data_IF_435169612786
#
_entry.id   IF_435169612786
#
_cell.length_a   1.000
_cell.length_b   1.000
_cell.length_c   1.000
_cell.angle_alpha   90.00
_cell.angle_beta   90.00
_cell.angle_gamma   90.00
#
_symmetry.space_group_name_H-M   'P 1'
#
loop_
_entity.id
_entity.type
_entity.pdbx_description
1 polymer ?
#
# COMPACT_ATOMS: atom_id res chain seq x y z
N UNK A 1 -18.96 -8.56 -11.84
CA UNK A 1 -17.80 -7.91 -10.96
C UNK A 1 -17.59 -6.90 -10.24
N UNK A 2 -17.33 -6.94 -9.00
CA UNK A 2 -17.14 -5.57 -8.22
C UNK A 2 -16.34 -4.17 -8.65
N UNK A 3 -16.77 -3.25 -8.65
CA UNK A 3 -15.59 -1.98 -8.63
C UNK A 3 -14.59 -2.51 -8.26
N UNK A 4 -14.00 -2.99 -7.39
CA UNK A 4 -12.71 -3.38 -6.65
C UNK A 4 -12.11 -4.19 -7.65
N UNK A 5 -12.77 -5.17 -7.77
CA UNK A 5 -11.72 -6.22 -8.77
C UNK A 5 -11.71 -5.13 -10.43
N UNK A 6 -12.24 -4.64 -10.58
CA UNK A 6 -12.53 -3.90 -12.13
C UNK A 6 -11.62 -3.45 -12.46
N UNK A 7 -10.72 -2.17 -10.91
CA UNK A 7 -9.40 -1.48 -10.81
C UNK A 7 -8.72 -1.97 -10.31
N UNK A 8 -8.95 -3.87 -9.81
CA UNK A 8 -7.49 -4.25 -9.66
C UNK A 8 -6.80 -3.86 -8.18
N UNK A 9 -8.06 -3.64 -7.33
CA UNK A 9 -8.00 -3.26 -5.86
C UNK A 9 -8.18 -4.35 -4.75
N UNK A 10 -7.42 -4.61 -3.97
CA UNK A 10 -7.31 -5.52 -2.70
C UNK A 10 -7.80 -4.99 -1.83
N UNK A 11 -9.14 -5.90 -1.25
CA UNK A 11 -9.81 -5.82 -0.02
C UNK A 11 -9.71 -6.78 1.06
N UNK A 12 -9.54 -6.35 2.09
CA UNK A 12 -9.61 -7.53 3.57
C UNK A 12 -10.31 -7.05 4.42
N UNK A 13 -11.26 -7.63 5.07
CA UNK A 13 -11.84 -7.33 5.98
C UNK A 13 -11.41 -8.08 7.40
N UNK A 14 -10.89 -7.41 8.06
CA UNK A 14 -10.58 -8.72 9.65
C UNK A 14 -11.80 -8.55 10.61
N UNK A 15 -12.14 -9.82 10.81
CA UNK A 15 -12.48 -10.25 12.11
C UNK A 15 -11.91 -11.42 12.62
N UNK A 16 -12.98 -12.09 14.26
CA UNK A 16 -12.59 -12.82 15.04
C UNK A 16 -13.52 -13.77 15.00
N UNK A 17 -13.10 -14.96 14.89
CA UNK A 17 -14.57 -16.31 15.25
C UNK A 17 -15.07 -16.08 16.68
N UNK A 18 -16.25 -16.70 16.81
CA UNK A 18 -16.85 -16.67 17.92
C UNK A 18 -16.26 -17.19 19.03
N UNK A 19 -15.84 -18.85 18.91
CA UNK A 19 -15.66 -19.82 19.92
C UNK A 19 -13.89 -19.15 20.59
N UNK A 20 -13.09 -19.47 20.10
CA UNK A 20 -12.20 -19.01 20.03
C UNK A 20 -11.21 -17.49 20.08
N UNK A 21 -12.07 -17.01 19.55
CA UNK A 21 -11.12 -15.47 19.23
C UNK A 21 -9.90 -15.27 18.33
N UNK A 22 -10.33 -16.45 17.35
CA UNK A 22 -9.37 -16.44 16.07
C UNK A 22 -9.30 -15.51 15.32
N UNK A 23 -7.95 -14.79 15.20
CA UNK A 23 -7.75 -13.51 14.11
C UNK A 23 -8.60 -14.07 12.28
N UNK A 24 -9.29 -13.72 11.79
CA UNK A 24 -9.33 -13.70 10.37
C UNK A 24 -9.31 -12.97 9.35
N UNK A 25 -9.44 -12.97 7.88
CA UNK A 25 -8.91 -12.20 7.20
C UNK A 25 -10.51 -12.55 6.15
N UNK A 26 -11.49 -11.80 5.31
CA UNK A 26 -11.94 -12.10 4.18
C UNK A 26 -11.29 -10.89 3.55
N UNK A 27 -10.99 -11.95 2.31
CA UNK A 27 -10.74 -11.19 1.20
C UNK A 27 -10.89 -11.12 -0.18
N UNK A 28 -11.03 -10.28 -1.04
CA UNK A 28 -11.03 -10.66 -2.95
C UNK A 28 -9.99 -11.11 -3.79
N UNK A 29 -8.88 -11.40 -3.05
CA UNK A 29 -7.65 -12.16 -3.39
C UNK A 29 -7.29 -13.30 -2.79
N UNK A 30 -6.68 -14.24 -3.48
CA UNK A 30 -6.26 -15.58 -2.90
C UNK A 30 -4.42 -15.40 -2.57
N UNK A 31 -3.76 -14.25 -2.82
CA UNK A 31 -2.44 -13.94 -2.69
C UNK A 31 -1.60 -15.29 -3.69
N UNK A 32 -0.41 -14.95 -4.33
CA UNK A 32 0.08 -15.34 -5.26
C UNK A 32 1.72 -15.74 -4.09
N UNK A 33 2.01 -15.57 -3.50
CA UNK A 33 2.97 -15.43 -2.50
C UNK A 33 2.68 -16.67 -1.50
N UNK A 34 3.35 -17.79 -0.70
CA UNK A 34 3.22 -18.08 0.30
C UNK A 34 3.41 -16.88 1.64
N UNK A 35 2.10 -17.31 2.14
CA UNK A 35 1.69 -17.07 3.64
C UNK A 35 2.19 -18.09 4.63
N UNK A 36 2.78 -17.21 5.09
CA UNK A 36 3.84 -17.63 6.52
C UNK A 36 2.74 -18.83 7.01
N UNK A 37 2.96 -20.01 7.73
CA UNK A 37 2.27 -21.24 8.64
C UNK A 37 1.87 -20.50 9.78
N UNK A 38 2.53 -19.69 10.74
CA UNK A 38 2.25 -18.97 11.76
C UNK A 38 1.99 -17.31 11.58
N UNK A 39 1.13 -17.48 10.15
CA UNK A 39 0.92 -16.07 10.05
C UNK A 39 0.48 -15.14 10.80
N UNK A 40 -0.65 -16.06 12.42
CA UNK A 40 -1.24 -14.92 13.39
C UNK A 40 -2.58 -15.01 13.35
N UNK A 41 -3.22 -15.13 11.97
CA UNK A 41 -4.29 -15.15 11.14
C UNK A 41 -4.76 -16.14 9.86
N UNK A 42 -5.79 -16.65 9.86
CA UNK A 42 -6.54 -17.23 8.70
C UNK A 42 -7.13 -16.20 7.68
N UNK A 43 -7.08 -16.86 6.63
CA UNK A 43 -8.13 -16.43 5.47
C UNK A 43 -8.96 -16.79 5.26
N UNK A 44 -10.35 -16.66 5.37
CA UNK A 44 -11.38 -17.33 5.38
C UNK A 44 -11.92 -17.55 4.10
N UNK A 45 -12.06 -18.81 3.36
CA UNK A 45 -12.44 -19.22 2.18
C UNK A 45 -14.01 -19.83 2.01
N UNK A 46 -14.21 -20.04 1.27
CA UNK A 46 -15.85 -20.86 1.22
C UNK A 46 -15.26 -22.53 0.71
N UNK A 47 -15.66 -23.23 1.43
CA UNK A 47 -15.08 -24.47 1.68
C UNK A 47 -14.92 -25.48 0.17
N UNK A 48 -16.52 -25.32 -0.32
CA UNK A 48 -16.70 -25.58 -1.53
C UNK A 48 -16.19 -24.81 -3.08
N UNK A 49 -15.60 -23.56 -3.02
CA UNK A 49 -15.45 -23.26 -3.95
C UNK A 49 -16.77 -22.19 -4.64
N UNK A 50 -17.45 -22.77 -4.60
CA UNK A 50 -19.04 -22.30 -5.21
C UNK A 50 -19.88 -21.37 -4.37
N UNK A 51 -20.03 -21.53 -3.35
CA UNK A 51 -20.89 -20.98 -2.20
C UNK A 51 -19.99 -19.35 -2.31
N UNK A 52 -20.17 -18.48 -3.13
CA UNK A 52 -19.44 -17.22 -2.59
C UNK A 52 -20.40 -16.72 -1.48
N UNK A 53 -19.64 -16.30 -0.62
CA UNK A 53 -19.91 -15.55 0.43
C UNK A 53 -20.93 -13.86 0.16
N UNK A 54 -21.44 -13.69 0.62
CA UNK A 54 -21.92 -11.78 0.21
C UNK A 54 -21.14 -10.73 0.88
N UNK A 55 -21.02 -9.59 0.05
CA UNK A 55 -20.24 -8.72 0.70
C UNK A 55 -21.28 -8.53 2.03
N UNK A 56 -22.49 -8.15 2.22
CA UNK A 56 -23.00 -7.67 3.40
C UNK A 56 -22.73 -8.27 4.36
N UNK A 57 -22.90 -10.01 4.35
CA UNK A 57 -22.50 -10.81 5.29
C UNK A 57 -21.20 -10.67 6.09
N UNK A 58 -20.14 -10.18 4.91
CA UNK A 58 -18.74 -10.29 5.68
C UNK A 58 -18.84 -8.56 6.43
N UNK A 59 -19.39 -7.72 5.77
CA UNK A 59 -19.66 -6.29 6.27
C UNK A 59 -20.08 -6.73 7.90
N UNK A 60 -21.25 -6.97 8.15
CA UNK A 60 -21.80 -7.52 9.44
C UNK A 60 -20.88 -8.24 10.24
N UNK A 61 -20.29 -9.06 9.54
CA UNK A 61 -19.24 -9.51 10.38
C UNK A 61 -18.02 -8.73 11.07
N UNK A 62 -17.45 -7.88 10.03
CA UNK A 62 -16.46 -7.15 10.62
C UNK A 62 -16.88 -5.86 11.54
N UNK A 63 -17.99 -5.36 11.27
CA UNK A 63 -18.67 -4.34 12.36
C UNK A 63 -19.82 -5.34 13.71
N UNK A 64 -19.49 -6.49 14.02
CA UNK A 64 -20.28 -6.91 14.89
C UNK A 64 -19.75 -6.78 16.09
N UNK A 65 -19.30 -5.57 16.41
CA UNK A 65 -18.73 -5.35 17.61
C UNK A 65 -19.38 -5.92 19.05
N UNK A 66 -18.86 -6.22 19.94
CA UNK A 66 -19.60 -7.51 21.30
C UNK A 66 -19.67 -6.16 22.23
N UNK A 67 -21.14 -6.21 22.75
CA UNK A 67 -22.13 -5.54 23.26
C UNK A 67 -22.87 -4.39 22.53
N UNK A 68 -22.99 -4.19 21.03
CA UNK A 68 -23.60 -3.43 20.23
C UNK A 68 -24.21 -4.01 19.46
N UNK A 69 -23.86 -5.15 18.96
CA UNK A 69 -24.43 -6.13 17.76
C UNK A 69 -24.08 -7.59 17.88
N UNK A 70 -25.26 -8.44 17.91
CA UNK A 70 -24.92 -9.91 17.84
C UNK A 70 -23.71 -10.23 16.60
N UNK A 71 -22.84 -11.23 17.05
CA UNK A 71 -21.95 -11.99 15.68
C UNK A 71 -22.96 -12.36 15.02
N UNK A 72 -22.28 -11.97 13.78
CA UNK A 72 -22.97 -12.54 12.63
C UNK A 72 -22.69 -14.10 12.25
N UNK A 73 -23.48 -14.85 11.81
CA UNK A 73 -23.29 -16.74 11.60
C UNK A 73 -23.51 -16.56 10.46
N UNK A 74 -22.64 -17.21 9.08
CA UNK A 74 -22.81 -17.58 7.80
C UNK A 74 -22.22 -19.06 7.55
N UNK A 75 -23.74 -19.67 7.11
CA UNK A 75 -23.72 -20.76 7.05
C UNK A 75 -23.16 -21.47 5.80
N UNK A 76 -22.53 -22.89 6.61
CA UNK A 76 -21.17 -23.37 5.82
C UNK A 76 -19.78 -22.96 6.44
N UNK A 77 -19.91 -21.45 6.95
CA UNK A 77 -18.45 -20.61 6.89
C UNK A 77 -18.09 -20.86 8.61
N UNK A 78 -19.20 -20.03 9.45
CA UNK A 78 -18.72 -19.61 10.64
C UNK A 78 -19.36 -18.96 11.19
N UNK A 79 -19.49 -18.54 12.82
CA UNK A 79 -19.77 -17.06 13.39
C UNK A 79 -18.41 -16.29 14.02
N UNK A 80 -18.63 -14.78 13.23
CA UNK A 80 -17.62 -13.90 13.22
C UNK A 80 -18.30 -12.97 13.88
N UNK A 81 -17.50 -12.63 14.23
CA UNK A 81 -17.50 -11.23 15.51
C UNK A 81 -16.17 -9.71 14.70
N UNK A 82 -16.38 -8.83 14.87
CA UNK A 82 -15.23 -7.69 15.12
C UNK A 82 -14.15 -8.14 15.24
N UNK A 83 -13.41 -7.41 14.01
CA UNK A 83 -11.64 -7.69 13.92
C UNK A 83 -10.69 -6.78 15.28
N UNK A 84 -12.08 -5.73 15.84
CA UNK A 84 -10.98 -4.88 16.73
C UNK A 84 -10.75 -5.46 18.19
N UNK A 85 -11.27 -6.82 18.26
CA UNK A 85 -10.96 -7.75 19.40
C UNK A 85 -9.50 -8.06 18.95
N UNK A 86 -8.87 -8.18 17.96
CA UNK A 86 -7.38 -8.65 17.50
C UNK A 86 -6.73 -7.55 17.47
N UNK A 87 -7.36 -6.41 16.56
CA UNK A 87 -6.53 -5.25 16.41
C UNK A 87 -7.49 -4.60 15.48
N UNK A 88 -7.93 -3.06 16.30
CA UNK A 88 -8.61 -2.52 15.97
C UNK A 88 -7.65 -1.27 15.06
N UNK A 89 -6.46 -1.38 14.79
CA UNK A 89 -6.08 -0.73 13.97
C UNK A 89 -5.43 -1.73 13.10
N UNK A 90 -5.64 -1.95 11.67
CA UNK A 90 -5.55 -2.89 11.19
C UNK A 90 -4.49 -2.67 9.67
N UNK A 91 -3.22 -1.96 10.09
CA UNK A 91 -2.18 -0.96 9.22
C UNK A 91 -1.15 -2.50 9.16
N UNK A 92 -1.09 -3.33 10.21
CA UNK A 92 0.03 -3.99 9.72
C UNK A 92 -0.80 -5.25 8.79
N UNK A 93 -1.83 -5.37 8.68
CA UNK A 93 -2.42 -6.47 7.91
C UNK A 93 -2.08 -6.12 6.10
N UNK A 94 -2.17 -5.08 5.58
CA UNK A 94 -2.29 -4.87 4.50
C UNK A 94 -0.11 -4.62 3.94
N UNK A 95 0.28 -4.59 5.16
CA UNK A 95 1.85 -4.62 5.38
C UNK A 95 2.31 -6.04 5.19
N UNK A 96 1.41 -6.97 5.78
CA UNK A 96 2.50 -8.49 5.92
C UNK A 96 1.35 -8.97 4.58
N UNK A 97 0.10 -8.37 3.91
CA UNK A 97 -0.20 -9.13 2.89
C UNK A 97 0.52 -8.80 1.51
N UNK A 98 1.51 -7.35 1.54
CA UNK A 98 2.35 -6.91 0.55
C UNK A 98 3.11 -8.10 -0.49
N UNK A 99 3.75 -9.11 0.14
CA UNK A 99 4.80 -9.64 -0.36
C UNK A 99 4.33 -11.33 -0.84
N UNK A 100 2.36 -11.35 -0.54
CA UNK A 100 1.48 -12.04 -0.36
C UNK A 100 0.90 -11.88 -1.52
N UNK A 101 -0.05 -10.89 -2.06
CA UNK A 101 -0.31 -10.05 -2.72
C UNK A 101 0.35 -10.12 -4.09
N UNK A 102 1.76 -9.09 -4.04
CA UNK A 102 2.65 -9.18 -4.93
C UNK A 102 4.39 -9.44 -4.92
N UNK A 103 4.65 -10.36 -5.09
CA UNK A 103 5.97 -11.24 -4.70
C UNK A 103 7.22 -10.01 -4.78
N UNK A 104 7.26 -9.57 -6.12
CA UNK A 104 8.28 -8.87 -6.23
C UNK A 104 8.35 -7.39 -5.39
N UNK A 105 7.45 -6.99 -5.11
CA UNK A 105 7.17 -5.54 -4.30
C UNK A 105 7.73 -5.92 -2.51
N UNK A 106 8.56 -5.18 -2.26
CA UNK A 106 9.23 -5.23 -0.95
C UNK A 106 8.68 -4.80 -0.06
N UNK A 107 8.71 -3.27 -0.70
CA UNK A 107 7.90 -1.87 -0.25
C UNK A 107 6.74 -1.28 -0.64
N UNK A 108 5.87 -0.87 0.19
CA UNK A 108 4.96 0.17 -0.39
C UNK A 108 5.08 1.54 -0.59
N UNK A 109 4.62 2.48 -1.78
CA UNK A 109 5.31 3.63 -2.20
C UNK A 109 4.39 4.68 -1.31
N UNK A 110 3.49 4.50 -0.65
CA UNK A 110 2.51 5.19 0.65
C UNK A 110 1.55 4.13 1.50
N UNK A 111 1.34 4.47 2.72
CA UNK A 111 0.55 3.88 3.67
C UNK A 111 0.14 5.24 4.26
N UNK A 112 -1.50 4.84 3.86
CA UNK A 112 -2.10 5.45 4.65
C UNK A 112 -3.01 5.30 5.94
N UNK A 113 -3.32 5.28 6.98
CA UNK A 113 -3.82 4.83 7.98
C UNK A 113 -4.99 6.14 8.40
N UNK A 114 -6.03 5.65 7.98
CA UNK A 114 -7.32 6.50 9.31
C UNK A 114 -7.72 6.09 9.92
N UNK A 115 -8.24 7.20 10.74
CA UNK A 115 -9.00 6.63 12.09
C UNK A 115 -9.60 7.62 12.71
N UNK A 116 -10.45 6.89 13.29
CA UNK A 116 -11.80 7.09 13.86
C UNK A 116 -11.94 8.29 15.17
N UNK A 117 -11.00 8.85 15.09
CA UNK A 117 -10.83 9.86 16.07
C UNK A 117 -10.54 9.37 17.54
N UNK A 118 -9.53 10.57 18.47
CA UNK A 118 -9.41 9.68 19.86
C UNK A 118 -9.15 11.49 20.48
N UNK A 119 -9.74 11.41 21.78
CA UNK A 119 -9.09 11.90 22.88
C UNK A 119 -7.43 11.97 23.28
N UNK A 120 -7.44 13.44 23.61
CA UNK A 120 -6.56 13.19 25.00
C UNK A 120 -6.18 12.81 25.56
N UNK A 121 -5.09 12.28 26.42
CA UNK A 121 -4.73 11.22 27.69
C UNK A 121 -5.79 12.41 28.58
N UNK A 122 -6.87 11.59 29.15
CA UNK A 122 -7.09 12.29 30.50
C UNK A 122 -6.42 12.22 31.28
N UNK A 123 -6.51 13.54 31.97
CA UNK A 123 -6.11 13.92 33.66
C UNK A 123 -7.06 13.07 34.42
N UNK A 124 -6.71 12.20 35.35
CA UNK A 124 -8.08 11.94 36.32
C UNK A 124 -8.68 12.86 36.94
N UNK A 125 -9.64 13.71 36.80
CA UNK A 125 -10.27 14.30 37.64
C UNK A 125 -10.60 13.63 38.70
N UNK A 126 -10.08 13.79 39.83
CA UNK A 126 -11.00 13.31 40.86
C UNK A 126 -11.50 13.93 41.30
N UNK A 127 -13.26 13.60 41.75
CA UNK A 127 -13.86 13.83 42.31
C UNK A 127 -15.51 13.12 41.72
N UNK A 128 -15.74 12.18 42.14
CA UNK A 128 -17.37 11.75 42.08
C UNK A 128 -17.30 10.66 43.49
N UNK A 129 -18.50 11.04 43.87
CA UNK A 129 -19.52 10.55 45.23
C UNK A 129 -19.39 9.25 45.31
N UNK A 130 -19.56 8.52 46.61
CA UNK A 130 -19.33 7.68 46.82
C UNK A 130 -20.62 6.17 46.80
N UNK A 131 -21.56 6.75 46.17
CA UNK A 131 -22.82 6.61 45.58
C UNK A 131 -22.74 5.60 44.34
N UNK A 132 -21.69 6.27 43.67
CA UNK A 132 -20.90 5.68 42.11
C UNK A 132 -20.21 4.62 42.01
N UNK A 133 -20.11 3.82 43.50
CA UNK A 133 -19.06 2.83 43.53
C UNK A 133 -19.80 1.18 43.18
N UNK A 134 -21.11 1.70 43.72
CA UNK A 134 -21.11 0.06 43.76
C UNK A 134 -22.19 -0.45 42.59
N UNK A 135 -22.53 0.29 41.34
CA UNK A 135 -22.25 -0.08 39.89
C UNK A 135 -21.27 0.10 38.71
N UNK A 136 -20.09 0.41 39.95
CA UNK A 136 -18.94 0.37 38.78
C UNK A 136 -18.12 -0.90 38.93
N UNK A 137 -18.30 -2.30 39.96
CA UNK A 137 -17.75 -2.94 40.67
C UNK A 137 -18.22 -4.33 40.22
N UNK A 138 -19.46 -3.99 39.47
CA UNK A 138 -19.79 -5.51 38.27
C UNK A 138 -18.95 -5.82 37.24
N UNK A 139 -19.18 -7.33 36.91
CA UNK A 139 -17.83 -7.77 36.48
C UNK A 139 -18.69 -7.41 34.51
N UNK A 140 -19.55 -7.32 34.56
CA UNK A 140 -19.89 -6.99 33.20
C UNK A 140 -19.61 -5.36 32.53
N UNK A 141 -19.41 -4.75 33.87
CA UNK A 141 -19.10 -3.30 33.93
C UNK A 141 -17.68 -3.26 33.70
N UNK A 142 -17.02 -4.02 34.47
CA UNK A 142 -15.36 -3.94 33.82
C UNK A 142 -15.20 -4.87 32.73
N UNK A 143 -15.76 -5.82 32.31
CA UNK A 143 -14.77 -6.41 31.05
C UNK A 143 -15.46 -5.38 30.32
N UNK A 144 -16.59 -5.12 29.86
CA UNK A 144 -16.90 -3.64 28.94
C UNK A 144 -15.92 -2.57 29.01
N UNK A 145 -15.72 -2.43 30.23
CA UNK A 145 -14.38 -1.12 30.11
C UNK A 145 -13.05 -2.06 29.74
N UNK A 146 -12.55 -3.23 30.34
CA UNK A 146 -11.63 -4.12 29.29
C UNK A 146 -11.63 -4.25 28.59
N UNK A 147 -12.58 -3.91 27.97
CA UNK A 147 -12.67 -4.62 26.41
C UNK A 147 -12.75 -3.04 25.46
N UNK A 148 -13.51 -1.70 26.30
CA UNK A 148 -12.88 -0.46 25.83
C UNK A 148 -11.48 0.03 25.79
N UNK A 149 -10.79 -0.92 26.87
CA UNK A 149 -9.36 -0.28 27.10
C UNK A 149 -8.37 -1.29 25.85
N UNK A 150 -9.12 -2.28 25.52
CA UNK A 150 -8.17 -3.17 24.46
C UNK A 150 -8.55 -2.65 23.20
N UNK A 151 -9.67 -1.80 23.20
CA UNK A 151 -9.90 -1.55 21.85
C UNK A 151 -9.09 -0.15 21.82
N UNK A 152 -9.15 0.50 22.65
CA UNK A 152 -8.28 1.94 23.11
C UNK A 152 -7.14 1.54 22.36
N UNK A 153 -6.69 1.47 20.78
CA UNK A 153 -5.48 1.07 20.44
C UNK A 153 -4.32 2.57 20.33
N UNK A 154 -4.79 3.64 21.17
CA UNK A 154 -3.72 4.56 21.14
C UNK A 154 -2.42 4.60 21.69
N UNK A 155 -2.31 3.52 23.11
CA UNK A 155 -1.09 3.24 23.53
C UNK A 155 -0.03 2.58 22.43
N UNK A 156 -0.68 1.46 21.77
CA UNK A 156 -0.17 0.94 20.32
C UNK A 156 0.07 1.86 19.42
N UNK A 157 -0.99 2.48 19.27
CA UNK A 157 -0.51 3.61 17.93
C UNK A 157 0.38 4.30 18.52
N UNK A 158 0.38 5.66 18.76
CA UNK A 158 1.54 6.10 19.55
C UNK A 158 2.32 5.50 19.15
N UNK A 159 3.04 4.33 20.24
CA UNK A 159 4.50 3.78 20.13
C UNK A 159 4.63 3.61 18.89
N UNK A 160 3.73 2.79 17.94
CA UNK A 160 4.00 2.52 16.53
C UNK A 160 4.27 3.67 15.15
N UNK A 161 3.64 4.83 15.72
CA UNK A 161 3.65 6.06 14.73
C UNK A 161 5.03 6.38 14.47
N UNK A 162 5.98 7.22 15.25
CA UNK A 162 7.25 6.85 15.18
C UNK A 162 7.78 5.58 14.68
N UNK A 163 8.17 4.83 15.00
CA UNK A 163 8.41 3.53 14.46
C UNK A 163 8.47 3.18 13.03
N UNK A 164 7.44 3.29 13.07
CA UNK A 164 6.89 2.78 11.28
C UNK A 164 7.04 4.17 10.65
N UNK A 165 7.01 5.30 10.76
CA UNK A 165 7.67 5.91 9.90
C UNK A 165 8.90 6.09 9.12
N UNK A 166 9.93 5.60 10.34
CA UNK A 166 10.89 5.38 9.97
C UNK A 166 11.52 4.48 9.57
N UNK A 167 10.72 3.23 9.69
CA UNK A 167 10.77 1.53 9.03
C UNK A 167 10.33 1.71 7.86
N UNK A 168 9.54 2.72 7.44
CA UNK A 168 8.87 2.82 6.11
C UNK A 168 9.61 3.95 5.56
N UNK A 169 10.33 4.49 5.98
CA UNK A 169 11.13 5.83 5.34
C UNK A 169 10.24 6.95 4.66
N UNK A 170 9.75 7.22 5.88
CA UNK A 170 8.91 8.81 5.75
C UNK A 170 7.27 8.26 4.91
N UNK A 171 6.96 7.34 4.17
CA UNK A 171 6.15 6.66 3.83
C UNK A 171 4.43 6.11 4.17
N UNK A 172 4.89 6.54 5.59
CA UNK A 172 3.75 6.24 6.57
C UNK A 172 3.22 7.38 7.37
N UNK A 173 1.79 7.30 7.00
CA UNK A 173 0.34 9.11 7.21
C UNK A 173 -0.27 8.07 7.94
N UNK A 174 -0.39 8.73 8.93
CA UNK A 174 -1.75 8.55 9.79
C UNK A 174 -2.11 9.85 10.08
N UNK A 175 -3.77 9.82 9.73
CA UNK A 175 -4.29 10.89 9.65
C UNK A 175 -5.28 10.19 11.18
N UNK A 176 -5.46 10.99 12.53
CA UNK A 176 -6.67 10.49 13.67
C UNK A 176 -7.37 12.20 13.63
N UNK A 177 -8.65 11.95 13.81
CA UNK A 177 -9.33 13.80 14.64
C UNK A 177 -8.89 12.98 15.91
N UNK A 178 -8.68 14.61 15.73
CA UNK A 178 -8.66 15.10 17.93
C UNK A 178 -9.65 15.28 18.21
N UNK A 179 -10.33 15.00 19.17
CA UNK A 179 -11.65 14.80 20.13
C UNK A 179 -11.16 15.71 21.22
N UNK A 180 -12.03 16.42 21.36
CA UNK A 180 -12.34 17.09 22.92
C UNK A 180 -12.60 16.05 23.69
N UNK A 181 -13.51 15.14 23.37
CA UNK A 181 -14.29 13.93 24.05
C UNK A 181 -14.14 12.76 23.38
N UNK A 182 -13.95 11.61 24.00
CA UNK A 182 -14.47 10.76 23.61
C UNK A 182 -16.29 10.78 23.25
N UNK A 183 -16.53 9.94 22.34
CA UNK A 183 -17.67 9.58 22.02
C UNK A 183 -18.33 8.69 21.62
N UNK A 184 -19.24 8.13 22.35
CA UNK A 184 -19.92 6.58 22.24
C UNK A 184 -20.17 6.36 20.69
N UNK A 185 -19.64 5.04 20.48
CA UNK A 185 -19.83 4.66 18.93
C UNK A 185 -21.32 4.31 18.09
N UNK A 186 -22.39 4.49 18.85
CA UNK A 186 -23.26 4.82 18.64
C UNK A 186 -24.02 5.94 18.82
N UNK A 187 -23.43 7.16 19.32
CA UNK A 187 -23.73 8.16 19.51
C UNK A 187 -23.90 8.77 17.73
N UNK A 188 -25.11 8.50 17.11
CA UNK A 188 -25.87 9.13 15.78
C UNK A 188 -26.00 10.45 16.07
N UNK A 189 -25.83 11.28 16.84
CA UNK A 189 -26.50 12.92 17.15
C UNK A 189 -24.98 13.76 16.68
N UNK A 190 -23.44 12.99 17.36
CA UNK A 190 -22.55 13.66 17.02
C UNK A 190 -21.65 13.56 15.14
N UNK A 191 -22.38 12.76 14.63
CA UNK A 191 -22.13 12.45 13.30
C UNK A 191 -21.64 14.07 12.73
N UNK A 192 -22.42 14.92 12.64
CA UNK A 192 -22.07 16.15 12.26
C UNK A 192 -21.14 16.87 12.24
N UNK A 193 -20.96 17.42 13.90
CA UNK A 193 -20.16 17.71 14.95
C UNK A 193 -18.70 16.89 14.12
N UNK A 194 -18.23 15.60 14.16
CA UNK A 194 -17.14 14.58 14.18
C UNK A 194 -16.77 15.63 12.27
N UNK A 195 -17.67 15.17 11.51
CA UNK A 195 -17.03 15.11 10.00
C UNK A 195 -16.98 17.00 10.20
N UNK A 196 -17.52 17.84 10.59
CA UNK A 196 -17.08 19.24 10.90
C UNK A 196 -15.28 18.83 11.34
N UNK A 197 -15.27 18.64 12.45
CA UNK A 197 -14.20 18.84 13.39
C UNK A 197 -13.08 18.11 12.02
N UNK A 198 -13.48 17.01 11.35
CA UNK A 198 -12.20 16.43 11.06
C UNK A 198 -11.70 17.21 9.53
N UNK A 199 -13.37 17.91 8.98
CA UNK A 199 -12.84 18.69 7.90
C UNK A 199 -11.47 20.09 8.03
N UNK A 200 -11.90 20.88 9.21
CA UNK A 200 -11.35 21.72 9.50
C UNK A 200 -9.91 21.45 10.09
N UNK A 201 -9.53 20.44 11.08
CA UNK A 201 -8.78 19.91 11.15
C UNK A 201 -7.55 19.41 10.11
N UNK A 202 -8.63 19.05 8.16
CA UNK A 202 -7.31 18.55 7.70
C UNK A 202 -7.15 19.20 6.22
N UNK A 203 -8.07 20.61 6.75
CA UNK A 203 -8.35 21.16 5.28
C UNK A 203 -6.76 21.84 5.19
N UNK A 204 -6.44 22.37 5.94
CA UNK A 204 -4.78 22.81 5.68
C UNK A 204 -3.32 22.36 5.73
N UNK A 205 -4.00 21.03 6.38
CA UNK A 205 -2.86 20.06 6.29
C UNK A 205 -1.45 19.50 5.74
N UNK A 206 -0.60 20.29 5.84
CA UNK A 206 0.52 20.16 4.67
C UNK A 206 1.29 18.49 4.52
N UNK A 207 0.32 17.56 5.84
CA UNK A 207 0.45 15.92 5.59
C UNK A 207 -0.51 15.50 4.52
N UNK A 208 -1.64 16.32 4.56
CA UNK A 208 -2.23 15.68 3.42
C UNK A 208 -2.34 16.12 2.05
N UNK A 209 -1.33 17.46 1.74
CA UNK A 209 -0.98 18.09 0.61
C UNK A 209 0.48 17.05 0.01
N UNK A 210 1.03 16.49 1.06
CA UNK A 210 2.53 15.48 0.87
C UNK A 210 1.64 14.01 0.19
N UNK A 211 0.66 13.89 0.86
CA UNK A 211 0.16 12.50 0.54
C UNK A 211 -0.72 12.32 -0.60
N UNK A 212 -1.03 13.66 -1.39
CA UNK A 212 -1.53 13.66 -1.70
C UNK A 212 -0.84 13.82 -3.19
N UNK A 213 0.66 14.63 -3.31
CA UNK A 213 1.40 14.47 -4.19
C UNK A 213 1.93 13.29 -4.60
N UNK A 214 2.04 12.47 -3.62
CA UNK A 214 2.53 11.10 -3.50
C UNK A 214 1.55 10.16 -4.00
N UNK A 215 0.30 10.17 -4.20
CA UNK A 215 -0.70 9.85 -5.13
C UNK A 215 -0.28 10.21 -5.96
N UNK A 216 -0.66 11.06 -6.86
CA UNK A 216 0.08 12.06 -7.79
C UNK A 216 1.23 11.59 -8.45
N UNK A 217 2.29 11.16 -8.06
CA UNK A 217 3.54 10.59 -8.20
C UNK A 217 3.63 9.10 -8.26
N UNK A 218 2.54 8.54 -7.76
CA UNK A 218 2.41 7.20 -7.95
C UNK A 218 1.43 6.47 -9.43
N UNK A 219 1.19 7.37 -9.67
CA UNK A 219 0.28 7.70 -11.47
C UNK A 219 1.16 7.14 -12.23
N UNK A 220 2.64 7.89 -11.86
CA UNK A 220 3.68 7.35 -13.37
C UNK A 220 4.94 6.17 -12.23
N UNK A 221 5.39 5.56 -13.66
CA UNK A 221 5.98 4.18 -13.27
C UNK A 221 7.25 3.88 -14.73
N UNK A 222 8.55 3.83 -14.16
CA UNK A 222 9.59 3.52 -15.25
C UNK A 222 9.61 1.83 -15.94
N UNK A 223 10.04 2.07 -16.71
CA UNK A 223 10.37 0.67 -17.33
C UNK A 223 11.72 0.84 -18.18
N UNK A 224 12.41 0.12 -17.84
CA UNK A 224 13.75 -0.18 -19.01
C UNK A 224 13.66 -0.69 -20.78
N UNK A 225 14.17 0.40 -21.46
CA UNK A 225 13.98 0.55 -23.01
C UNK A 225 14.25 -0.85 -23.21
N UNK A 226 15.81 -1.24 -22.56
CA UNK A 226 16.43 -2.75 -23.14
C UNK A 226 17.63 -2.76 -21.64
N UNK A 227 18.27 -4.26 -22.15
CA UNK A 227 19.32 -4.37 -21.23
C UNK A 227 20.39 -3.28 -20.93
N UNK A 228 20.28 -2.65 -19.86
CA UNK A 228 21.19 -1.59 -19.80
C UNK A 228 22.53 -2.16 -19.65
N UNK A 229 23.94 -1.17 -20.57
CA UNK A 229 25.06 -1.58 -20.39
C UNK A 229 25.78 -1.19 -19.21
N UNK A 230 26.56 -2.13 -18.56
CA UNK A 230 27.42 -2.28 -17.36
C UNK A 230 28.89 -1.77 -17.23
N UNK A 231 29.54 -0.91 -17.19
CA UNK A 231 30.74 -0.73 -17.28
C UNK A 231 31.26 0.59 -16.57
N UNK A 232 32.76 0.01 -15.98
CA UNK A 232 33.44 0.87 -14.72
C UNK A 232 32.58 0.71 -13.69
N UNK A 233 31.80 -0.52 -13.67
CA UNK A 233 30.80 -0.34 -12.16
C UNK A 233 29.56 0.12 -12.28
N UNK A 234 28.90 1.08 -13.14
CA UNK A 234 27.83 1.49 -13.80
C UNK A 234 27.16 0.99 -14.35
N UNK A 235 25.69 0.93 -14.66
CA UNK A 235 24.52 0.63 -15.24
C UNK A 235 24.55 2.09 -16.62
N UNK A 236 24.63 1.98 -17.82
CA UNK A 236 23.94 2.96 -18.26
C UNK A 236 22.96 2.49 -19.49
N UNK A 237 21.83 3.39 -19.53
CA UNK A 237 20.69 2.82 -20.87
C UNK A 237 19.91 4.19 -20.68
N UNK A 238 18.77 3.78 -21.18
CA UNK A 238 17.42 4.35 -21.37
C UNK A 238 16.33 3.69 -20.91
N UNK A 239 15.12 4.13 -20.77
CA UNK A 239 13.71 3.89 -20.82
C UNK A 239 12.78 4.59 -20.66
N UNK A 240 11.45 4.32 -19.58
CA UNK A 240 10.24 5.11 -21.01
C UNK A 240 9.83 5.03 -19.06
N UNK A 241 9.07 6.69 -18.84
CA UNK A 241 8.00 6.82 -17.96
C UNK A 241 6.78 7.09 -18.53
N UNK A 242 6.02 6.28 -17.85
CA UNK A 242 4.52 5.81 -18.51
C UNK A 242 3.63 6.89 -16.90
N UNK A 243 2.83 6.65 -17.74
CA UNK A 243 0.99 7.24 -16.65
C UNK A 243 0.44 5.94 -16.93
N UNK A 244 0.21 5.61 -15.88
CA UNK A 244 -1.28 4.50 -15.06
C UNK A 244 -2.76 5.01 -15.86
N UNK A 245 -2.98 6.47 -15.89
CA UNK A 245 -3.98 6.56 -16.64
C UNK A 245 -4.28 6.30 -17.48
N UNK A 246 -5.50 5.80 -18.47
CA UNK A 246 -5.65 5.86 -19.57
C UNK A 246 -5.93 7.20 -20.28
N UNK A 247 -5.50 7.70 -21.53
CA UNK A 247 -5.73 9.10 -22.34
C UNK A 247 -7.39 9.00 -22.27
N UNK A 248 -8.67 7.86 -21.90
CA UNK A 248 -9.67 8.19 -22.32
C UNK A 248 -10.51 7.85 -21.02
N UNK A 249 -9.26 8.15 -19.89
CA UNK A 249 -9.76 8.51 -18.74
C UNK A 249 -10.05 9.65 -18.41
N UNK A 250 -11.33 10.88 -17.60
CA UNK A 250 -11.65 11.85 -17.77
C UNK A 250 -10.42 12.65 -16.50
N UNK A 251 -9.56 11.54 -15.49
CA UNK A 251 -8.77 12.04 -14.96
C UNK A 251 -7.64 12.68 -15.47
N UNK A 252 -7.06 12.39 -16.74
CA UNK A 252 -5.67 12.10 -17.38
C UNK A 252 -5.42 13.65 -17.85
N UNK A 253 -6.48 14.41 -18.72
CA UNK A 253 -6.84 15.20 -18.97
C UNK A 253 -6.37 16.64 -17.70
N UNK A 254 -7.15 16.10 -16.08
CA UNK A 254 -7.06 16.96 -15.16
C UNK A 254 -5.86 17.07 -14.41
N UNK A 255 -5.42 15.61 -14.16
CA UNK A 255 -3.79 15.13 -14.41
C UNK A 255 -3.32 16.19 -14.89
N UNK A 256 -2.72 15.93 -15.68
CA UNK A 256 -1.91 16.56 -16.57
C UNK A 256 -2.16 17.97 -16.45
N UNK A 257 -2.92 18.84 -16.93
CA UNK A 257 -3.81 20.81 -16.54
C UNK A 257 -2.84 20.89 -14.95
N UNK A 258 -3.44 19.77 -14.32
CA UNK A 258 -2.51 19.89 -12.87
C UNK A 258 -0.95 20.26 -12.86
N UNK A 259 -0.46 19.04 -13.34
CA UNK A 259 0.72 19.36 -13.34
C UNK A 259 1.57 20.40 -14.38
N UNK A 260 1.26 20.87 -15.45
CA UNK A 260 1.72 21.74 -16.26
C UNK A 260 1.18 22.91 -15.52
N UNK A 261 0.33 23.60 -14.81
CA UNK A 261 -0.15 24.47 -14.02
C UNK A 261 1.04 24.90 -13.01
N UNK A 262 1.26 23.33 -12.24
CA UNK A 262 2.58 23.44 -11.18
C UNK A 262 3.77 23.26 -11.63
N UNK A 263 3.76 23.54 -12.67
CA UNK A 263 5.34 23.29 -13.64
C UNK A 263 5.87 22.00 -13.05
N UNK A 264 5.29 21.01 -13.00
CA UNK A 264 6.01 19.98 -12.76
C UNK A 264 6.95 19.14 -13.81
N UNK A 265 8.31 18.59 -12.82
CA UNK A 265 9.35 18.09 -13.75
C UNK A 265 9.50 16.77 -13.32
N UNK A 266 9.91 15.91 -13.65
CA UNK A 266 10.60 15.18 -13.28
C UNK A 266 12.18 14.89 -12.95
N UNK A 267 12.69 14.06 -12.28
CA UNK A 267 13.92 14.18 -12.19
C UNK A 267 14.70 12.79 -12.02
N UNK A 268 15.73 12.31 -12.64
CA UNK A 268 16.09 11.11 -13.02
C UNK A 268 17.90 11.47 -12.43
N UNK A 269 17.85 10.03 -11.70
CA UNK A 269 19.15 10.41 -10.76
C UNK A 269 20.12 11.34 -10.38
N UNK A 270 19.25 12.23 -10.00
CA UNK A 270 19.66 13.56 -9.81
C UNK A 270 19.70 14.45 -10.47
N UNK A 271 19.00 14.63 -11.94
CA UNK A 271 19.01 15.05 -12.80
C UNK A 271 17.50 15.64 -13.69
N UNK A 272 17.38 17.18 -13.41
CA UNK A 272 16.14 17.51 -13.85
C UNK A 272 16.04 17.45 -15.43
N UNK A 273 15.02 17.00 -15.67
CA UNK A 273 14.70 16.94 -17.71
C UNK A 273 14.08 18.36 -17.61
N UNK A 274 14.88 18.51 -19.23
CA UNK A 274 14.12 19.79 -19.45
C UNK A 274 13.14 20.37 -19.76
N UNK A 275 12.27 19.41 -20.63
CA UNK A 275 10.78 19.50 -21.06
C UNK A 275 9.82 19.71 -20.12
N UNK A 276 9.13 20.56 -20.37
CA UNK A 276 7.55 20.20 -19.51
C UNK A 276 6.50 19.09 -19.53
N UNK A 277 5.79 18.71 -18.90
CA UNK A 277 4.73 17.16 -18.59
C UNK A 277 3.74 17.25 -19.69
N UNK A 278 3.68 18.75 -20.41
CA UNK A 278 2.75 18.66 -21.68
C UNK A 278 3.37 18.71 -23.10
N UNK A 279 4.62 18.37 -22.78
CA UNK A 279 5.61 18.25 -24.03
C UNK A 279 4.91 17.04 -24.86
N UNK A 280 5.16 17.76 -26.60
CA UNK A 280 4.37 16.74 -27.49
C UNK A 280 5.08 15.41 -27.80
N UNK A 281 6.14 15.45 -27.02
CA UNK A 281 7.36 13.93 -27.19
C UNK A 281 7.09 13.20 -26.01
N UNK A 282 6.36 13.43 -24.99
CA UNK A 282 5.91 12.41 -24.01
C UNK A 282 4.75 11.94 -24.34
N UNK A 283 4.01 11.87 -25.18
CA UNK A 283 2.82 11.06 -26.27
C UNK A 283 3.51 10.50 -27.53
N UNK A 284 2.77 9.12 -27.38
CA UNK A 284 3.28 8.20 -28.31
C UNK A 284 1.88 8.28 -29.41
N UNK A 285 1.74 7.48 -30.66
CA UNK A 285 1.20 8.11 -31.17
C UNK A 285 -0.70 7.61 -31.05
N UNK A 286 -0.68 7.20 -30.16
CA UNK A 286 -2.07 7.04 -29.38
C UNK A 286 -2.38 7.87 -28.77
N UNK A 287 -1.40 8.85 -28.02
CA UNK A 287 -1.67 9.78 -27.40
C UNK A 287 -1.14 9.26 -25.83
N UNK A 288 -0.93 7.99 -25.85
CA UNK A 288 -0.52 7.77 -23.84
C UNK A 288 0.81 8.33 -23.84
N UNK A 289 1.10 8.90 -22.73
CA UNK A 289 1.97 9.66 -22.32
C UNK A 289 3.15 8.57 -21.66
N UNK A 290 3.78 8.87 -22.41
CA UNK A 290 5.29 7.75 -22.16
C UNK A 290 6.76 9.10 -23.16
N UNK A 291 7.40 9.38 -22.15
CA UNK A 291 8.62 9.92 -21.68
C UNK A 291 10.07 9.09 -21.98
N UNK A 292 10.59 9.24 -22.52
CA UNK A 292 11.90 8.60 -23.15
C UNK A 292 13.21 9.34 -22.34
N UNK A 293 13.74 8.68 -21.22
CA UNK A 293 14.40 9.47 -20.42
C UNK A 293 15.97 8.40 -20.45
N UNK A 294 17.21 8.80 -19.97
CA UNK A 294 18.35 8.17 -20.00
C UNK A 294 18.89 8.21 -19.06
N UNK A 295 19.94 7.47 -18.44
CA UNK A 295 20.09 7.40 -17.09
C UNK A 295 21.57 6.83 -16.86
N UNK A 296 22.71 7.00 -15.79
CA UNK A 296 23.84 6.85 -15.65
C UNK A 296 24.01 6.53 -13.87
N UNK A 297 23.52 4.91 -13.48
CA UNK A 297 23.88 5.18 -11.97
C UNK A 297 24.40 3.86 -11.63
N UNK A 298 25.27 3.63 -10.39
CA UNK A 298 26.13 2.43 -9.71
C UNK A 298 25.22 1.34 -10.18
N UNK A 299 23.90 0.94 -8.97
CA UNK A 299 23.04 -0.06 -8.95
C UNK A 299 21.65 0.26 -8.66
N UNK A 300 21.19 1.90 -8.56
CA UNK A 300 20.11 2.13 -7.85
C UNK A 300 19.45 3.33 -8.38
N UNK A 301 18.54 3.18 -8.96
CA UNK A 301 18.00 4.40 -10.46
C UNK A 301 16.78 5.27 -9.17
N UNK A 302 17.05 6.22 -8.78
CA UNK A 302 16.00 7.64 -8.50
C UNK A 302 15.17 7.78 -9.62
N UNK A 303 13.61 8.00 -9.46
CA UNK A 303 12.73 8.61 -10.55
C UNK A 303 11.85 9.49 -9.51
N UNK A 304 11.96 10.29 -9.45
CA UNK A 304 11.08 11.70 -8.73
C UNK A 304 10.14 12.41 -10.01
N UNK A 305 9.12 13.10 -9.19
CA UNK A 305 8.47 13.49 -9.69
C UNK A 305 8.20 15.06 -8.76
N UNK A 306 8.39 16.60 -9.02
CA UNK A 306 8.32 17.44 -8.03
C UNK A 306 7.74 18.57 -9.06
N UNK A 307 6.27 19.52 -8.50
CA UNK A 307 5.61 20.30 -8.46
C UNK A 307 5.97 21.24 -7.97
N UNK A 308 6.94 22.39 -8.80
CA UNK A 308 6.82 23.41 -8.78
C UNK A 308 8.14 23.59 -7.24
N UNK A 309 8.15 24.35 -6.33
CA UNK A 309 9.17 24.16 -5.65
C UNK A 309 8.92 22.96 -4.36
N UNK A 310 7.85 22.30 -4.65
CA UNK A 310 7.59 21.35 -3.45
C UNK A 310 8.87 20.12 -3.38
N UNK A 311 8.74 19.20 -2.40
CA UNK A 311 9.69 18.39 -2.31
C UNK A 311 8.89 17.05 -3.37
N UNK A 312 10.25 16.71 -4.16
CA UNK A 312 10.19 15.80 -4.55
C UNK A 312 9.71 14.56 -4.03
N UNK A 313 8.65 13.58 -4.85
CA UNK A 313 8.20 12.34 -4.88
C UNK A 313 8.17 11.55 -5.61
N UNK A 314 9.12 9.63 -5.09
CA UNK A 314 9.48 8.93 -5.98
C UNK A 314 7.77 8.27 -6.77
N UNK A 315 8.58 8.23 -7.73
CA UNK A 315 6.97 7.56 -8.65
C UNK A 315 6.81 6.15 -8.70
N UNK A 316 5.87 5.38 -9.06
CA UNK A 316 5.57 4.27 -8.00
C UNK A 316 6.91 2.72 -8.20
N UNK A 317 7.36 2.49 -7.32
CA UNK A 317 8.25 1.66 -7.24
C UNK A 317 9.56 2.19 -7.61
N UNK A 318 9.84 3.35 -7.33
CA UNK A 318 11.24 4.23 -6.87
C UNK A 318 11.63 4.22 -5.44
N UNK A 319 12.97 4.37 -5.10
CA UNK A 319 13.87 3.85 -5.98
C UNK A 319 14.09 2.24 -6.51
N UNK A 320 14.69 2.21 -7.63
CA UNK A 320 14.72 0.47 -7.92
C UNK A 320 16.16 0.29 -8.18
N UNK A 321 16.56 -1.04 -7.48
CA UNK A 321 17.65 -1.77 -8.19
C UNK A 321 17.48 -1.94 -9.29
N UNK A 322 18.45 -1.70 -10.15
CA UNK A 322 18.25 -1.98 -11.54
C UNK A 322 18.65 -3.52 -11.98
N UNK A 323 19.00 -4.35 -11.24
CA UNK A 323 19.12 -5.41 -11.19
C UNK A 323 17.31 -6.13 -11.11
N UNK A 324 16.84 -6.01 -10.15
CA UNK A 324 15.23 -6.33 -10.08
C UNK A 324 14.49 -5.86 -11.36
N UNK A 325 14.66 -4.39 -11.93
CA UNK A 325 13.83 -3.58 -12.91
C UNK A 325 14.39 -4.96 -14.26
N UNK A 326 15.52 -5.19 -14.44
CA UNK A 326 15.78 -6.45 -15.00
C UNK A 326 15.02 -8.00 -15.00
N UNK A 327 15.00 -8.21 -14.24
CA UNK A 327 13.99 -9.38 -13.96
C UNK A 327 12.67 -9.19 -14.00
N UNK A 328 12.05 -8.06 -13.37
CA UNK A 328 10.74 -7.69 -13.59
C UNK A 328 10.06 -7.81 -14.95
N UNK A 329 11.38 -7.37 -15.77
CA UNK A 329 10.81 -6.90 -16.77
C UNK A 329 11.30 -8.44 -18.04
N UNK A 330 11.58 -8.91 -17.29
CA UNK A 330 12.35 -10.40 -17.98
C UNK A 330 13.82 -9.88 -19.08
N UNK A 331 14.11 -8.95 -18.97
CA UNK A 331 15.24 -8.54 -19.73
C UNK A 331 16.55 -9.69 -19.41
N UNK A 332 16.52 -10.25 -18.49
CA UNK A 332 17.47 -11.62 -18.64
C UNK A 332 17.14 -12.73 -18.65
N UNK A 333 15.50 -13.12 -19.45
CA UNK A 333 15.31 -13.99 -20.18
C UNK A 333 15.88 -14.20 -21.74
N UNK A 334 16.82 -15.07 -22.06
CA UNK A 334 17.62 -15.24 -22.99
C UNK A 334 16.73 -16.08 -23.92
N UNK A 335 15.13 -16.74 -23.27
CA UNK A 335 14.08 -17.17 -24.24
C UNK A 335 12.60 -16.61 -24.21
N UNK A 336 11.84 -16.47 -24.98
CA UNK A 336 10.02 -16.37 -25.04
C UNK A 336 9.90 -15.15 -24.36
N UNK A 337 10.40 -13.76 -24.76
CA UNK A 337 9.94 -12.66 -24.88
C UNK A 337 9.80 -11.99 -26.53
N UNK A 338 8.82 -11.12 -26.46
CA UNK A 338 8.56 -10.72 -27.91
C UNK A 338 9.88 -9.87 -28.64
N UNK A 339 10.67 -9.68 -27.58
CA UNK A 339 11.39 -8.74 -27.62
C UNK A 339 13.11 -9.56 -27.92
N UNK A 340 12.78 -11.36 -28.43
CA UNK A 340 13.98 -12.03 -28.51
C UNK A 340 15.29 -11.26 -29.42
N UNK A 341 16.06 -10.55 -29.14
CA UNK A 341 17.19 -10.38 -30.09
C UNK A 341 17.96 -12.01 -30.56
N UNK A 342 18.36 -12.22 -31.24
CA UNK A 342 19.13 -13.43 -31.56
C UNK A 342 20.67 -12.88 -31.07
N UNK A 343 21.31 -13.77 -30.64
CA UNK A 343 23.01 -13.45 -29.67
C UNK A 343 23.76 -13.14 -30.55
N UNK A 344 24.23 -11.86 -30.34
CA UNK A 344 25.15 -11.37 -31.07
C UNK A 344 26.25 -12.29 -30.68
N UNK A 345 27.10 -13.18 -31.12
CA UNK A 345 28.68 -13.67 -30.91
C UNK A 345 29.18 -12.83 -30.42
N UNK A 346 29.33 -13.15 -28.72
CA UNK A 346 31.19 -13.03 -28.21
C UNK A 346 31.90 -12.75 -29.60
N UNK A 347 32.43 -11.81 -30.13
CA UNK A 347 34.12 -11.99 -30.42
C UNK A 347 35.21 -12.04 -28.98
N UNK A 348 34.85 -13.67 -29.32
CA UNK A 348 36.10 -14.09 -28.33
C UNK A 348 37.26 -13.26 -28.78
N UNK A 349 37.83 -12.82 -27.90
CA UNK A 349 39.37 -11.82 -28.25
C UNK A 349 40.73 -13.34 -28.24
N UNK A 350 40.77 -13.63 -29.23
CA UNK A 350 41.69 -14.46 -29.47
C UNK A 350 42.78 -15.13 -28.67
N UNK A 351 43.20 -16.29 -27.44
CA UNK A 351 43.57 -16.62 -26.94
C UNK A 351 44.18 -17.87 -26.52
N UNK A 352 44.87 -18.76 -27.41
CA UNK A 352 45.25 -19.72 -28.24
C UNK A 352 45.15 -20.82 -26.91
N UNK A 353 44.73 -21.95 -27.25
CA UNK A 353 44.54 -22.93 -26.27
C UNK A 353 44.37 -24.03 -27.05
N UNK A 354 45.02 -25.12 -27.46
CA UNK A 354 45.00 -26.15 -28.27
C UNK A 354 44.17 -27.30 -27.66
N UNK A 355 43.21 -27.69 -29.17
CA UNK A 355 42.30 -28.51 -28.63
C UNK A 355 42.82 -30.05 -28.46
N UNK A 356 42.34 -30.68 -27.43
CA UNK A 356 42.65 -32.00 -27.22
C UNK A 356 41.43 -32.68 -27.37
N UNK A 357 41.11 -33.60 -28.05
CA UNK A 357 39.75 -34.50 -28.92
C UNK A 357 40.45 -35.82 -27.67
N UNK A 358 39.54 -35.75 -26.81
CA UNK A 358 39.43 -37.29 -26.00
C UNK A 358 38.89 -38.69 -26.72
N UNK A 359 39.55 -39.30 -26.96
CA UNK A 359 39.20 -40.69 -27.40
C UNK A 359 38.59 -41.48 -27.00
N UNK A 360 37.67 -41.99 -26.94
CA UNK A 360 36.33 -43.18 -26.19
C UNK A 360 37.74 -44.61 -26.27
N UNK A 361 37.90 -45.46 -25.12
CA UNK A 361 38.47 -46.20 -25.42
C UNK A 361 36.98 -47.44 -24.50
N UNK A 362 36.86 -48.73 -25.47
CA UNK A 362 36.16 -49.47 -25.05
C UNK A 362 36.27 -49.58 -23.15
#
# INVERSE_FOLDING_TARGET
YSHATAIGAKVGIPVTTVQETEPCLFTNYNGMGPRPQDSGYRIIRSQDGKKRIRLWEIAMCGSAAPWYFPAKRIQGVGSFQDGALWRNNPVDLPLWEIPVVWPPIRKPNVVISLGTGSSGPHLPTSHSSRLRAIWREGFLSRSYRAFLELLNGQKIAQAFKNGRRTELDGRYFRFNVKLDKEVDLDDTVKMRELAKNAREQFCRSVDVDVVARCLVATRFYFELESKPRRMKGKYSGSGYIFCRLSRKSPGFGELLGQLSKRAAKFIVDGHWTSESIDDRSFFDHAGHFRRRVEFETKDTLSVLLQEGSSHPQHISGSPYAVRDLMDMQGLNCDFGTPDHRKRKEREENEGEGQARKRRRVR
#
